data_IF_762790076042
#
_entry.id   IF_762790076042
#
_cell.length_a   1.000
_cell.length_b   1.000
_cell.length_c   1.000
_cell.angle_alpha   90.00
_cell.angle_beta   90.00
_cell.angle_gamma   90.00
#
_symmetry.space_group_name_H-M   'P 1'
#
loop_
_entity.id
_entity.type
_entity.pdbx_description
1 polymer ?
#
# COMPACT_ATOMS: atom_id res chain seq x y z
N UNK A 1 -10.41 -19.62 -0.73
CA UNK A 1 -11.08 -18.63 -1.77
C UNK A 1 -9.89 -18.09 -2.30
N UNK A 2 -10.27 -18.13 -3.92
CA UNK A 2 -9.21 -16.91 -4.69
C UNK A 2 -9.22 -15.44 -4.48
N UNK A 3 -8.31 -15.12 -3.91
CA UNK A 3 -8.95 -13.66 -3.71
C UNK A 3 -8.56 -12.87 -5.32
N UNK A 4 -9.21 -12.51 -5.72
CA UNK A 4 -8.18 -11.82 -7.26
C UNK A 4 -8.37 -10.43 -7.18
N UNK A 5 -7.40 -9.64 -7.86
CA UNK A 5 -7.55 -7.84 -7.79
C UNK A 5 -8.35 -7.14 -7.68
N UNK A 6 -9.21 -7.44 -8.21
CA UNK A 6 -10.88 -6.70 -8.35
C UNK A 6 -11.39 -6.75 -7.15
N UNK A 7 -11.12 -7.56 -5.88
CA UNK A 7 -12.29 -7.91 -5.02
C UNK A 7 -10.98 -7.26 -4.02
N UNK A 8 -9.85 -7.19 -4.01
CA UNK A 8 -8.19 -6.23 -3.63
C UNK A 8 -8.63 -4.70 -3.38
N UNK A 9 -8.30 -4.71 -4.83
CA UNK A 9 -9.17 -2.90 -5.00
C UNK A 9 -10.42 -2.71 -4.28
N UNK A 10 -11.31 -3.50 -4.44
CA UNK A 10 -12.58 -2.79 -3.66
C UNK A 10 -12.77 -3.04 -2.21
N UNK A 11 -11.76 -3.91 -1.42
CA UNK A 11 -11.51 -3.90 0.11
C UNK A 11 -10.54 -2.79 0.21
N UNK A 12 -9.70 -2.65 -0.86
CA UNK A 12 -9.14 -1.05 -0.18
C UNK A 12 -9.69 0.20 -0.59
N UNK A 13 -10.20 0.17 -1.69
CA UNK A 13 -11.15 1.28 -1.53
C UNK A 13 -12.60 1.88 -0.35
N UNK A 14 -13.05 0.67 0.01
CA UNK A 14 -13.77 0.83 1.02
C UNK A 14 -12.80 1.19 2.29
N UNK A 15 -12.14 0.73 2.77
CA UNK A 15 -11.29 0.58 3.69
C UNK A 15 -10.70 2.24 3.78
N UNK A 16 -9.91 2.82 2.54
CA UNK A 16 -9.75 4.54 2.11
C UNK A 16 -10.65 5.48 2.57
N UNK A 17 -12.19 4.94 2.23
CA UNK A 17 -13.01 5.91 1.95
C UNK A 17 -13.53 5.40 3.75
N UNK A 18 -13.73 4.84 3.94
CA UNK A 18 -14.07 4.72 6.36
C UNK A 18 -12.90 5.64 6.60
N UNK A 19 -11.61 5.17 6.27
CA UNK A 19 -10.83 5.86 7.11
C UNK A 19 -10.54 7.80 6.73
N UNK A 20 -11.01 7.96 5.43
CA UNK A 20 -11.26 9.42 5.33
C UNK A 20 -11.56 10.50 5.83
N UNK A 21 -12.21 9.95 6.65
CA UNK A 21 -13.30 10.89 7.99
C UNK A 21 -14.58 10.80 7.13
N UNK A 22 -14.64 10.47 5.96
CA UNK A 22 -16.45 11.03 5.26
C UNK A 22 -17.48 9.90 6.31
N UNK A 23 -18.78 10.80 6.33
CA UNK A 23 -19.54 9.98 7.60
C UNK A 23 -20.36 9.73 6.03
N UNK A 24 -20.64 9.78 4.76
CA UNK A 24 -22.20 9.45 3.71
C UNK A 24 -21.12 8.13 3.41
N UNK A 25 -20.54 6.80 3.91
CA UNK A 25 -20.10 6.08 3.68
C UNK A 25 -20.76 4.53 4.07
N UNK A 26 -21.50 3.66 3.38
CA UNK A 26 -22.09 2.66 3.57
C UNK A 26 -21.28 1.28 3.11
N UNK A 27 -20.95 0.43 3.51
CA UNK A 27 -19.96 -0.84 3.11
C UNK A 27 -21.53 -1.95 3.12
N UNK A 28 -21.35 -2.71 1.72
CA UNK A 28 -22.28 -3.43 1.88
C UNK A 28 -21.39 -4.82 1.23
N UNK A 29 -21.22 -5.61 2.46
CA UNK A 29 -20.43 -6.79 2.05
C UNK A 29 -20.56 -8.25 2.79
N UNK A 30 -20.16 -9.18 1.96
CA UNK A 30 -20.30 -10.51 2.76
C UNK A 30 -19.48 -10.73 4.06
N UNK A 31 -19.60 -11.72 5.18
CA UNK A 31 -19.08 -11.28 6.43
C UNK A 31 -17.70 -12.44 6.32
N UNK A 32 -17.10 -12.97 4.86
CA UNK A 32 -16.12 -12.91 4.94
C UNK A 32 -15.16 -11.90 4.47
N UNK A 33 -15.73 -10.74 4.32
CA UNK A 33 -14.65 -9.50 4.25
C UNK A 33 -14.22 -9.02 5.75
N UNK A 34 -14.78 -9.30 7.04
CA UNK A 34 -13.89 -8.93 7.89
C UNK A 34 -12.88 -10.04 8.57
N UNK A 35 -12.81 -11.02 7.93
CA UNK A 35 -11.53 -11.87 8.35
C UNK A 35 -10.52 -11.31 7.44
N UNK A 36 -9.36 -11.15 7.93
CA UNK A 36 -7.67 -10.92 7.52
C UNK A 36 -7.83 -9.29 7.04
N UNK A 37 -8.91 -8.82 7.88
CA UNK A 37 -8.11 -6.79 8.18
C UNK A 37 -7.12 -7.13 8.59
N UNK A 38 -6.07 -5.99 8.78
CA UNK A 38 -5.14 -5.32 8.77
C UNK A 38 -5.54 -4.94 9.87
N UNK A 39 -4.08 -3.81 10.82
CA UNK A 39 -4.60 -3.05 11.44
C UNK A 39 -4.45 -1.52 11.02
N UNK A 40 -5.77 -0.99 11.45
CA UNK A 40 -6.65 0.41 11.04
C UNK A 40 -5.40 1.43 11.40
N UNK A 41 -4.94 1.26 12.58
CA UNK A 41 -3.64 2.33 12.71
C UNK A 41 -2.47 2.31 12.00
N UNK A 42 -1.93 1.25 11.81
CA UNK A 42 -0.61 0.75 10.76
C UNK A 42 -1.06 1.31 9.50
N UNK A 43 -2.45 0.88 8.96
CA UNK A 43 -2.97 1.41 7.40
C UNK A 43 -2.77 3.11 7.44
N UNK A 44 -3.53 4.00 8.61
CA UNK A 44 -3.52 5.30 8.36
C UNK A 44 -2.25 5.55 8.79
N UNK A 45 -1.49 5.36 9.41
CA UNK A 45 -0.08 5.82 9.74
C UNK A 45 0.61 6.18 8.60
N UNK A 46 0.75 5.00 7.39
CA UNK A 46 1.11 4.98 6.19
C UNK A 46 0.37 5.66 4.85
N UNK A 47 -0.22 6.30 5.01
CA UNK A 47 -0.93 7.28 4.64
C UNK A 47 -0.10 8.45 4.03
N UNK A 48 0.08 8.71 2.72
CA UNK A 48 1.25 9.69 2.32
C UNK A 48 0.02 10.75 1.62
N UNK A 49 0.31 12.20 2.78
CA UNK A 49 -0.61 13.70 2.04
C UNK A 49 0.83 14.59 1.35
N UNK A 50 -0.11 14.75 0.54
CA UNK A 50 0.80 15.78 -0.82
C UNK A 50 -0.65 16.99 -0.87
N UNK A 51 0.81 17.69 -1.61
CA UNK A 51 -0.67 19.20 -1.64
C UNK A 51 1.09 20.04 -2.55
N UNK A 52 0.01 20.62 -3.27
CA UNK A 52 1.12 21.02 -4.34
C UNK A 52 1.47 22.43 -3.92
N UNK A 53 2.60 23.03 -4.51
CA UNK A 53 3.73 23.96 -3.75
C UNK A 53 4.19 23.41 -2.37
N UNK A 54 3.88 22.42 -1.99
CA UNK A 54 4.65 21.92 -0.84
C UNK A 54 5.75 21.16 -1.10
N UNK A 55 7.15 21.25 -0.68
CA UNK A 55 8.77 21.11 -0.61
C UNK A 55 8.70 19.45 -0.16
N UNK A 56 8.88 18.34 -0.84
CA UNK A 56 9.47 17.65 -0.27
C UNK A 56 10.45 16.58 -0.97
N UNK A 57 11.64 16.27 -0.68
CA UNK A 57 12.49 15.54 -1.49
C UNK A 57 12.34 14.50 -2.37
N UNK A 58 12.32 14.54 -3.95
CA UNK A 58 11.62 13.32 -4.11
C UNK A 58 11.87 12.04 -3.89
N UNK A 59 13.23 11.25 -3.74
CA UNK A 59 13.27 10.33 -3.03
C UNK A 59 12.96 9.50 -1.96
N UNK A 60 12.79 11.32 -0.77
CA UNK A 60 12.02 10.26 -0.07
C UNK A 60 10.52 10.15 -0.21
N UNK A 61 9.98 11.03 -0.89
CA UNK A 61 8.90 10.70 -1.08
C UNK A 61 8.67 9.22 -1.89
N UNK A 62 9.73 8.95 -2.92
CA UNK A 62 9.87 7.54 -3.45
C UNK A 62 10.11 6.60 -2.28
N UNK A 63 10.85 6.69 -1.54
CA UNK A 63 10.94 5.69 -0.45
C UNK A 63 9.44 5.48 0.46
N UNK A 64 8.41 6.84 0.75
CA UNK A 64 7.43 6.36 1.28
C UNK A 64 6.20 5.87 0.57
N UNK A 65 6.38 5.76 -1.01
CA UNK A 65 5.76 5.08 -1.58
C UNK A 65 5.64 3.60 -1.50
N UNK A 66 7.44 2.71 -1.38
CA UNK A 66 7.48 1.89 -0.64
C UNK A 66 7.09 1.34 0.76
N UNK A 67 7.29 2.19 1.34
CA UNK A 67 7.29 2.24 3.05
C UNK A 67 5.98 1.63 2.74
N UNK A 68 5.04 2.56 2.15
CA UNK A 68 3.32 1.88 1.59
C UNK A 68 2.72 0.86 0.96
N UNK A 69 3.84 -0.14 0.15
CA UNK A 69 4.05 -1.07 0.26
C UNK A 69 3.68 -0.66 -1.45
N UNK A 70 3.73 -0.20 -2.16
CA UNK A 70 3.83 0.28 -3.36
C UNK A 70 5.00 -0.45 -4.09
N UNK A 71 5.04 -1.13 -5.37
CA UNK A 71 6.54 -1.62 -6.38
C UNK A 71 6.68 -0.31 -7.20
N UNK A 72 8.22 -0.30 -7.40
CA UNK A 72 8.49 0.03 -8.54
C UNK A 72 8.65 -0.60 -9.89
N UNK A 73 8.19 0.10 -10.97
CA UNK A 73 8.18 -0.93 -11.87
C UNK A 73 8.41 0.25 -13.14
N UNK A 74 9.09 0.60 -13.69
CA UNK A 74 9.42 1.23 -14.71
C UNK A 74 9.03 0.89 -16.60
N UNK A 75 8.66 -0.31 -16.39
CA UNK A 75 8.38 -1.19 -17.31
C UNK A 75 7.09 -1.32 -17.95
N UNK A 76 6.49 -2.06 -16.78
CA UNK A 76 5.18 -2.61 -16.93
C UNK A 76 4.51 -1.57 -15.40
N UNK A 77 3.56 -0.19 -15.98
CA UNK A 77 2.73 -0.12 -14.52
C UNK A 77 1.47 -0.79 -14.65
N UNK A 78 1.17 -2.01 -13.49
CA UNK A 78 0.05 -2.70 -13.18
C UNK A 78 -0.42 -1.72 -11.59
N UNK A 79 -1.89 -2.05 -11.43
CA UNK A 79 -2.10 -2.10 -9.85
C UNK A 79 -1.17 -1.77 -8.87
N UNK A 80 -1.10 -0.70 -7.66
CA UNK A 80 0.03 -1.03 -6.45
C UNK A 80 1.53 -0.83 -7.14
N UNK A 81 1.66 -0.30 -7.99
CA UNK A 81 2.83 0.27 -9.38
C UNK A 81 3.21 1.26 -9.45
N UNK A 82 4.47 2.07 -9.11
CA UNK A 82 4.74 3.39 -9.38
C UNK A 82 5.35 3.28 -10.51
N UNK A 83 5.71 4.13 -11.49
CA UNK A 83 7.10 4.59 -12.04
C UNK A 83 7.58 5.68 -11.98
N UNK A 84 9.41 5.92 -12.36
CA UNK A 84 9.51 7.43 -12.68
C UNK A 84 9.86 7.79 -13.69
N UNK A 85 9.84 9.07 -14.42
CA UNK A 85 9.85 9.28 -15.77
C UNK A 85 10.62 10.64 -15.48
N UNK A 86 11.44 11.24 -15.54
CA UNK A 86 12.03 12.58 -15.55
C UNK A 86 12.06 13.42 -14.06
N UNK A 87 11.01 14.26 -14.18
CA UNK A 87 10.10 15.27 -12.69
C UNK A 87 9.00 14.57 -12.31
N UNK A 88 8.90 13.36 -13.03
CA UNK A 88 6.94 12.72 -13.01
C UNK A 88 7.10 11.24 -12.30
N UNK A 89 6.33 11.15 -11.62
CA UNK A 89 5.77 10.20 -10.67
C UNK A 89 4.58 9.54 -11.18
N UNK A 90 4.55 8.32 -12.22
CA UNK A 90 3.23 7.69 -12.16
C UNK A 90 2.95 6.53 -11.04
N UNK A 91 1.91 6.99 -10.35
CA UNK A 91 0.74 5.90 -8.87
C UNK A 91 0.03 5.47 -9.58
N UNK A 92 -0.08 3.76 -10.26
CA UNK A 92 -1.38 3.19 -9.91
C UNK A 92 -1.95 2.83 -8.83
N UNK A 93 -2.90 3.90 -8.36
CA UNK A 93 -3.35 3.24 -7.11
C UNK A 93 -3.92 2.22 -7.21
N UNK A 94 -3.93 1.21 -5.83
CA UNK A 94 -4.24 0.25 -5.57
C UNK A 94 -5.77 -0.04 -5.48
N UNK A 95 -6.60 1.26 -5.24
CA UNK A 95 -7.85 1.08 -5.12
C UNK A 95 -8.82 2.14 -6.03
N UNK A 96 -8.45 2.19 -7.30
CA UNK A 96 -8.99 2.75 -8.42
C UNK A 96 -8.40 2.45 -9.89
N UNK A 97 -8.78 2.40 -10.72
CA UNK A 97 -9.08 2.17 -12.05
C UNK A 97 -7.84 3.63 -12.69
N UNK A 98 -7.40 4.26 -12.10
CA UNK A 98 -7.24 5.62 -12.82
C UNK A 98 -5.55 5.55 -12.25
N UNK A 99 -4.41 6.73 -12.33
CA UNK A 99 -3.10 6.88 -12.45
C UNK A 99 -3.43 8.08 -11.35
N UNK A 100 -2.54 8.22 -10.55
CA UNK A 100 -2.36 9.88 -9.44
C UNK A 100 -0.72 9.92 -10.48
N UNK A 101 -0.87 11.12 -11.61
CA UNK A 101 0.50 11.86 -11.54
C UNK A 101 0.90 12.91 -10.69
N UNK A 102 2.07 12.68 -10.51
CA UNK A 102 2.82 13.67 -9.44
C UNK A 102 3.87 14.21 -10.04
N UNK A 103 3.99 15.48 -10.55
CA UNK A 103 4.93 16.74 -11.24
C UNK A 103 5.36 16.55 -10.32
N UNK A 104 6.79 16.64 -10.49
CA UNK A 104 7.88 17.48 -9.53
C UNK A 104 8.64 18.98 -10.35
N UNK A 105 9.12 20.23 -9.67
CA UNK A 105 10.11 20.88 -10.03
C UNK A 105 10.75 21.24 -8.94
N UNK A 106 11.85 20.57 -9.27
CA UNK A 106 13.60 20.01 -8.21
C UNK A 106 12.68 19.65 -6.78
N UNK A 107 12.80 20.28 -6.02
CA UNK A 107 12.13 19.33 -4.53
C UNK A 107 10.80 20.01 -4.01
N UNK A 108 9.48 20.59 -5.52
CA UNK A 108 8.44 21.05 -5.21
C UNK A 108 7.15 20.29 -5.71
N UNK A 109 6.27 20.36 -5.17
CA UNK A 109 5.54 19.17 -5.85
C UNK A 109 4.81 20.27 -7.17
N UNK A 110 5.20 20.21 -7.82
CA UNK A 110 4.23 20.83 -9.38
C UNK A 110 3.13 20.48 -9.52
N UNK A 111 2.58 19.52 -9.68
CA UNK A 111 1.45 19.40 -9.77
C UNK A 111 1.02 17.66 -9.66
N UNK A 112 -0.33 17.64 -9.50
CA UNK A 112 -1.29 16.40 -8.91
C UNK A 112 -2.58 16.39 -9.93
N UNK A 113 -2.82 15.22 -10.70
CA UNK A 113 -3.29 14.72 -11.11
C UNK A 113 -3.84 13.81 -11.45
N UNK A 114 -5.59 12.80 -11.56
CA UNK A 114 -5.75 11.81 -12.05
C UNK A 114 -5.62 11.83 -13.27
N UNK A 115 -5.46 10.88 -14.00
CA UNK A 115 -4.74 10.40 -15.37
C UNK A 115 -5.49 8.75 -15.96
N UNK A 116 -5.87 8.44 -16.62
CA UNK A 116 -6.68 7.64 -16.97
C UNK A 116 -5.64 6.58 -17.63
N UNK A 117 -5.28 5.71 -17.43
CA UNK A 117 -3.92 4.60 -17.76
C UNK A 117 -4.55 4.12 -19.44
N UNK A 118 -4.98 4.18 -20.01
CA UNK A 118 -4.96 3.70 -21.06
C UNK A 118 -4.68 4.66 -22.18
N UNK A 119 -5.33 6.41 -21.84
CA UNK A 119 -5.69 6.96 -22.92
C UNK A 119 -4.12 8.16 -22.62
N UNK A 120 -3.69 8.32 -21.42
CA UNK A 120 -3.08 9.29 -20.59
C UNK A 120 -3.66 10.70 -20.80
N UNK A 121 -5.06 10.55 -20.51
CA UNK A 121 -5.50 12.03 -20.77
C UNK A 121 -5.92 12.22 -19.72
N UNK A 122 -5.75 13.10 -18.73
CA UNK A 122 -5.67 13.98 -17.56
C UNK A 122 -7.75 14.27 -17.37
N UNK A 123 -7.81 13.62 -16.52
CA UNK A 123 -9.66 13.19 -15.94
C UNK A 123 -9.51 14.59 -14.90
N UNK A 124 -8.40 14.96 -13.83
CA UNK A 124 -8.55 16.15 -12.78
C UNK A 124 -7.64 16.36 -12.36
N UNK A 125 -7.16 17.69 -12.09
CA UNK A 125 -6.19 18.02 -11.16
C UNK A 125 -6.36 18.66 -9.64
N UNK A 126 -5.41 18.29 -8.92
CA UNK A 126 -5.76 18.14 -7.39
C UNK A 126 -5.01 19.17 -6.89
N UNK A 127 -5.11 20.01 -5.49
CA UNK A 127 -4.27 20.89 -5.05
C UNK A 127 -3.62 20.18 -3.44
N UNK A 128 -4.59 19.64 -2.87
CA UNK A 128 -3.85 18.16 -2.36
C UNK A 128 -4.75 16.64 -2.36
N UNK A 129 -4.21 15.78 -2.10
CA UNK A 129 -4.50 14.13 -2.49
C UNK A 129 -3.61 13.69 -1.39
N UNK A 130 -4.23 12.55 -1.04
CA UNK A 130 -4.28 11.47 0.63
C UNK A 130 -3.62 9.90 -0.31
N UNK A 131 -2.98 9.46 -0.45
CA UNK A 131 -2.23 8.23 -0.80
C UNK A 131 -2.27 7.46 0.48
N UNK A 132 -3.17 6.69 -0.46
CA UNK A 132 -3.50 5.19 0.63
C UNK A 132 -2.83 4.01 0.62
N UNK A 133 -1.52 3.27 1.22
CA UNK A 133 -1.37 2.13 0.91
C UNK A 133 -1.61 0.92 0.01
N UNK A 134 -1.02 0.46 -0.83
CA UNK A 134 -1.40 -0.56 -1.87
C UNK A 134 -1.78 -2.12 -1.14
N UNK A 135 -1.68 -2.27 0.24
CA UNK A 135 -2.22 -3.05 0.44
C UNK A 135 -2.74 -2.93 2.04
N UNK A 136 -3.92 -3.72 2.37
CA UNK A 136 -4.17 -3.62 4.02
C UNK A 136 -3.01 -4.72 5.19
N UNK A 137 -2.49 -5.19 4.50
CA UNK A 137 -1.47 -5.68 5.77
C UNK A 137 -0.29 -5.07 5.84
N UNK A 138 -0.63 -3.52 6.85
CA UNK A 138 0.28 -2.69 6.72
C UNK A 138 0.84 -3.55 7.99
N UNK A 139 2.32 -3.32 8.67
CA UNK A 139 2.70 -3.47 9.79
C UNK A 139 4.41 -2.76 9.92
N UNK A 140 4.84 -2.41 10.83
CA UNK A 140 5.66 -1.77 11.02
C UNK A 140 7.06 -2.65 11.40
N UNK A 141 7.97 -1.92 11.24
CA UNK A 141 9.42 -2.80 10.48
C UNK A 141 9.78 -3.35 12.40
N UNK A 142 9.19 -2.77 13.63
CA UNK A 142 9.35 -3.45 15.05
C UNK A 142 8.93 -4.15 15.06
N UNK A 143 7.05 -4.57 14.70
CA UNK A 143 6.01 -5.60 14.95
C UNK A 143 6.99 -6.81 13.79
N UNK A 144 7.21 -6.19 12.67
CA UNK A 144 7.97 -7.93 11.91
C UNK A 144 8.70 -8.45 12.78
N UNK A 145 9.87 -7.29 13.02
CA UNK A 145 11.40 -8.25 13.67
C UNK A 145 10.99 -8.59 15.04
N UNK A 146 9.60 -8.55 15.56
CA UNK A 146 9.28 -9.30 16.44
C UNK A 146 8.58 -10.45 16.29
N UNK A 147 7.77 -10.58 15.22
CA UNK A 147 7.23 -11.77 14.95
C UNK A 147 8.25 -12.53 14.50
N UNK A 148 9.29 -12.21 13.94
CA UNK A 148 10.60 -13.02 13.33
C UNK A 148 10.93 -13.76 14.51
N UNK A 149 11.34 -13.05 15.38
CA UNK A 149 12.15 -13.50 16.92
C UNK A 149 11.57 -14.60 17.36
N UNK A 150 9.87 -14.20 17.54
CA UNK A 150 8.76 -14.67 18.35
C UNK A 150 9.25 -16.71 17.12
N UNK A 151 9.21 -16.56 15.86
CA UNK A 151 9.10 -17.64 14.83
C UNK A 151 10.16 -18.24 15.32
N UNK A 152 11.27 -17.45 15.09
CA UNK A 152 12.86 -18.36 15.49
C UNK A 152 12.80 -18.98 16.60
N UNK A 153 12.26 -18.27 17.68
CA UNK A 153 11.68 -19.00 19.09
C UNK A 153 11.15 -20.70 19.49
N UNK A 154 9.73 -20.15 18.59
CA UNK A 154 8.85 -21.17 18.29
C UNK A 154 9.52 -23.00 17.48
N UNK A 155 10.21 -21.76 16.66
CA UNK A 155 10.91 -23.18 15.66
C UNK A 155 12.10 -24.01 16.71
N UNK A 156 12.89 -23.50 17.36
CA UNK A 156 13.37 -24.29 17.75
C UNK A 156 13.00 -24.88 19.26
N UNK A 157 12.25 -24.59 19.95
CA UNK A 157 11.15 -25.42 20.62
C UNK A 157 10.58 -26.66 19.66
N UNK A 158 10.09 -26.12 18.83
CA UNK A 158 9.36 -27.14 18.00
C UNK A 158 10.68 -28.28 17.08
N UNK A 159 11.59 -28.01 16.89
CA UNK A 159 12.81 -28.43 16.79
C UNK A 159 13.17 -29.75 18.27
N UNK A 160 13.58 -29.30 18.69
CA UNK A 160 13.82 -29.71 19.80
C UNK A 160 12.93 -30.64 20.60
N UNK A 161 11.56 -30.54 20.74
CA UNK A 161 10.29 -31.33 20.47
C UNK A 161 10.66 -32.29 19.92
N UNK A 162 10.43 -32.34 18.41
CA UNK A 162 10.54 -33.48 17.67
C UNK A 162 12.02 -34.34 17.83
N UNK A 163 12.98 -33.52 18.16
CA UNK A 163 14.03 -34.61 18.37
C UNK A 163 14.02 -35.56 19.41
N UNK A 164 13.23 -34.45 21.04
CA UNK A 164 13.48 -35.46 21.87
C UNK A 164 12.32 -37.07 21.62
N UNK A 165 11.17 -37.11 20.71
CA UNK A 165 10.49 -37.63 20.19
C UNK A 165 11.01 -38.38 18.74
N UNK A 166 11.94 -38.33 18.88
CA UNK A 166 13.01 -39.61 17.16
C UNK A 166 12.40 -39.53 16.16
N UNK A 167 11.88 -37.97 15.93
CA UNK A 167 11.12 -37.30 14.66
C UNK A 167 12.20 -37.07 13.85
N UNK A 168 13.70 -37.00 13.42
CA UNK A 168 14.58 -36.04 13.09
C UNK A 168 14.17 -35.65 11.84
N UNK A 169 13.29 -36.16 10.84
CA UNK A 169 12.85 -35.73 9.95
C UNK A 169 11.66 -34.76 9.63
N UNK A 170 11.18 -34.59 10.88
CA UNK A 170 10.40 -33.26 11.06
C UNK A 170 11.06 -32.31 11.42
N UNK A 171 11.80 -32.71 12.29
CA UNK A 171 12.99 -31.71 12.79
C UNK A 171 13.96 -30.61 12.06
#
# INVERSE_FOLDING_TARGET
LAINDEIDKLRLAATSALLSGRKDVVVVSSVSCIYGMGNPSDFYNNVIEIERGRTINRNVFLRRLVDSLYMRNDIELNRGNFRVKGDTVDIYLAYSDNLLRVTFWGDEIDGIEEVDPVSGVTIAPFEAYKIYPANLFMTTKEATLRAIHEIEDDLTKQVAYFESIGKEYEA
#
